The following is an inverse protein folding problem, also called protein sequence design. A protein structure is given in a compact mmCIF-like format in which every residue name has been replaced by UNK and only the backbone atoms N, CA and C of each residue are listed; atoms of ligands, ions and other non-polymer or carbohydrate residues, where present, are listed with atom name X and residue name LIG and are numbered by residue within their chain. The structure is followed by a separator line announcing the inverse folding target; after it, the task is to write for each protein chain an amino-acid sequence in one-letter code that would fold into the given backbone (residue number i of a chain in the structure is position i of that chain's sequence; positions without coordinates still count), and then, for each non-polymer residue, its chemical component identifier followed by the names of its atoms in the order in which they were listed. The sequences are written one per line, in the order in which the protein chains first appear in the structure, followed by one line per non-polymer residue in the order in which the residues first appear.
data_IF_220166448510
#
_entry.id   IF_220166448510
#
_cell.length_a   1.000
_cell.length_b   1.000
_cell.length_c   1.000
_cell.angle_alpha   90.00
_cell.angle_beta   90.00
_cell.angle_gamma   90.00
#
_symmetry.space_group_name_H-M   'P 1'
#
loop_
_entity.id
_entity.type
_entity.pdbx_description
1 polymer ?
#
# COMPACT_ATOMS: atom_id res chain seq x y z
N UNK A 1 23.92 -81.18 24.05
CA UNK A 1 24.17 -79.54 23.55
C UNK A 1 24.46 -78.96 24.42
N UNK A 2 25.44 -78.78 23.99
CA UNK A 2 26.66 -77.85 25.44
C UNK A 2 25.97 -76.29 25.97
N UNK A 3 26.32 -76.11 26.89
CA UNK A 3 26.00 -74.42 27.90
C UNK A 3 26.39 -73.35 26.58
N UNK A 4 27.27 -73.65 26.12
CA UNK A 4 27.68 -72.38 25.29
C UNK A 4 26.84 -72.39 24.06
N UNK A 5 26.42 -73.22 23.80
CA UNK A 5 25.79 -73.10 22.46
C UNK A 5 24.00 -72.36 22.63
N UNK A 6 23.75 -72.66 24.81
CA UNK A 6 22.70 -71.73 24.43
C UNK A 6 23.14 -70.42 24.61
N UNK A 7 24.42 -70.07 25.37
CA UNK A 7 24.53 -68.46 25.52
C UNK A 7 24.83 -67.71 24.37
N UNK A 8 25.22 -68.56 22.95
CA UNK A 8 25.15 -67.71 22.09
C UNK A 8 23.62 -67.33 20.96
N UNK A 9 22.81 -68.58 21.43
CA UNK A 9 21.64 -68.14 21.20
C UNK A 9 20.52 -67.36 22.16
N UNK A 10 21.04 -67.37 23.18
CA UNK A 10 20.46 -66.18 23.55
C UNK A 10 20.74 -64.32 23.79
N UNK A 11 22.26 -64.65 23.42
CA UNK A 11 22.81 -63.49 22.77
C UNK A 11 22.54 -62.96 21.67
N UNK A 12 22.30 -63.75 20.50
CA UNK A 12 21.60 -63.26 19.81
C UNK A 12 20.13 -62.98 19.89
N UNK A 13 19.05 -63.98 20.49
CA UNK A 13 18.16 -63.50 20.68
C UNK A 13 17.84 -62.14 21.27
N UNK A 14 18.96 -61.95 22.57
CA UNK A 14 18.85 -60.79 23.05
C UNK A 14 19.21 -59.22 22.67
N UNK A 15 20.02 -59.44 21.29
CA UNK A 15 19.88 -58.30 20.42
C UNK A 15 18.89 -58.08 19.92
N UNK A 16 18.51 -59.20 18.64
CA UNK A 16 17.17 -58.85 18.22
C UNK A 16 15.95 -58.57 19.27
N UNK A 17 15.93 -58.74 20.16
CA UNK A 17 14.68 -58.15 21.07
C UNK A 17 15.19 -56.73 21.53
N UNK A 18 16.42 -56.20 21.63
CA UNK A 18 17.16 -55.22 22.11
C UNK A 18 17.26 -54.01 20.78
N UNK A 19 17.26 -54.56 19.54
CA UNK A 19 17.08 -53.90 18.17
C UNK A 19 15.23 -53.41 18.18
N UNK A 20 14.35 -54.52 18.26
CA UNK A 20 13.04 -54.21 18.50
C UNK A 20 12.32 -52.90 19.43
N UNK A 21 13.18 -53.33 20.53
CA UNK A 21 12.82 -52.09 21.80
C UNK A 21 12.85 -50.70 21.15
N UNK A 22 14.44 -50.84 20.69
CA UNK A 22 14.85 -49.24 20.43
C UNK A 22 13.84 -48.93 19.19
N UNK A 23 13.56 -49.57 18.67
CA UNK A 23 13.25 -49.47 17.29
C UNK A 23 11.61 -49.04 17.48
N UNK A 24 11.06 -50.02 18.53
CA UNK A 24 9.29 -49.12 19.11
C UNK A 24 9.70 -48.20 19.89
N UNK A 25 10.43 -47.83 20.45
CA UNK A 25 10.89 -46.71 20.98
C UNK A 25 10.95 -45.46 20.22
N UNK A 26 11.39 -45.62 19.49
CA UNK A 26 12.11 -44.74 18.56
C UNK A 26 10.85 -44.23 17.35
N UNK A 27 10.16 -45.57 17.03
CA UNK A 27 8.91 -45.34 16.31
C UNK A 27 7.02 -44.93 17.33
N UNK A 28 7.19 -44.86 18.52
CA UNK A 28 6.65 -44.00 19.66
C UNK A 28 7.18 -42.15 19.26
N UNK A 29 8.52 -42.29 19.94
CA UNK A 29 8.78 -40.81 19.94
C UNK A 29 8.95 -40.59 18.55
N UNK A 30 9.25 -40.60 17.76
CA UNK A 30 8.84 -40.23 16.14
C UNK A 30 7.00 -39.79 15.89
N UNK A 31 6.43 -40.52 16.58
CA UNK A 31 5.03 -40.66 16.37
C UNK A 31 4.70 -39.04 17.32
N UNK A 32 5.41 -38.96 18.83
CA UNK A 32 4.82 -38.18 19.44
C UNK A 32 5.77 -36.67 19.14
N UNK A 33 6.66 -36.84 18.70
CA UNK A 33 7.45 -35.73 18.69
C UNK A 33 6.64 -35.32 17.36
N UNK A 34 6.01 -33.86 18.01
CA UNK A 34 5.42 -32.58 17.28
C UNK A 34 6.29 -33.09 16.08
N UNK A 35 5.59 -32.40 14.80
CA UNK A 35 6.50 -32.30 13.62
C UNK A 35 6.79 -30.84 13.74
N UNK A 36 7.07 -30.23 13.23
CA UNK A 36 7.34 -28.93 13.22
C UNK A 36 6.21 -28.29 12.59
N UNK A 37 5.92 -29.08 11.35
CA UNK A 37 4.46 -28.85 10.64
C UNK A 37 3.37 -28.44 11.66
N UNK A 38 2.83 -28.95 12.72
CA UNK A 38 2.07 -28.39 13.48
C UNK A 38 2.09 -27.47 14.59
N UNK A 39 3.54 -27.14 14.51
CA UNK A 39 3.95 -26.03 15.06
C UNK A 39 3.70 -24.71 14.14
N UNK A 40 4.20 -24.96 12.50
CA UNK A 40 3.90 -23.93 11.28
C UNK A 40 2.15 -23.92 11.10
N UNK A 41 1.28 -24.95 11.74
CA UNK A 41 -0.27 -24.71 11.40
C UNK A 41 -0.45 -24.11 12.64
N UNK A 42 0.12 -24.24 13.43
CA UNK A 42 -0.44 -23.38 15.35
C UNK A 42 -0.10 -21.47 14.53
N UNK A 43 0.92 -21.47 13.91
CA UNK A 43 1.49 -20.29 13.44
C UNK A 43 0.75 -19.59 12.25
N UNK A 44 0.15 -20.67 11.71
CA UNK A 44 -0.83 -19.88 10.71
C UNK A 44 -2.34 -19.60 10.82
N UNK A 45 -2.70 -20.42 11.66
CA UNK A 45 -3.66 -20.48 12.72
C UNK A 45 -3.44 -18.67 13.67
N UNK A 46 -2.77 -18.51 13.69
CA UNK A 46 -2.22 -17.67 14.89
C UNK A 46 -2.56 -15.98 13.92
N UNK A 47 -1.49 -16.52 12.54
CA UNK A 47 -1.66 -15.41 11.53
C UNK A 47 -2.99 -15.10 11.02
N UNK A 48 -4.35 -16.42 10.75
CA UNK A 48 -5.24 -15.72 10.31
C UNK A 48 -6.21 -15.32 10.65
N UNK A 49 -5.83 -15.67 12.51
CA UNK A 49 -6.41 -14.32 13.39
C UNK A 49 -6.03 -12.97 13.42
N UNK A 50 -5.07 -12.75 12.76
CA UNK A 50 -4.14 -11.68 13.40
C UNK A 50 -4.78 -10.96 12.13
N UNK A 51 -4.50 -11.72 10.90
CA UNK A 51 -5.54 -11.38 9.50
C UNK A 51 -6.67 -10.77 9.61
N UNK A 52 -7.79 -11.61 10.01
CA UNK A 52 -9.01 -10.99 10.18
C UNK A 52 -9.14 -10.44 11.12
N UNK A 53 -8.58 -10.14 12.27
CA UNK A 53 -8.55 -8.22 13.21
C UNK A 53 -7.89 -7.73 12.35
N UNK A 54 -7.03 -7.60 11.40
CA UNK A 54 -6.68 -6.58 10.82
C UNK A 54 -7.79 -6.07 10.25
N UNK A 55 -8.16 -6.82 9.06
CA UNK A 55 -9.24 -6.34 8.09
C UNK A 55 -10.13 -6.05 8.67
N UNK A 56 -10.48 -7.01 9.44
CA UNK A 56 -11.91 -6.18 10.28
C UNK A 56 -11.42 -4.42 10.69
N UNK A 57 -10.83 -4.69 11.53
CA UNK A 57 -10.33 -2.81 11.77
C UNK A 57 -10.03 -1.94 10.98
N UNK A 58 -9.20 -2.46 9.82
CA UNK A 58 -9.25 -1.65 8.37
C UNK A 58 -10.29 -1.53 7.87
N UNK A 59 -11.24 -2.32 7.77
CA UNK A 59 -12.73 -2.60 7.69
C UNK A 59 -13.75 -1.28 8.30
N UNK A 60 -13.64 -1.70 9.60
CA UNK A 60 -14.12 -0.31 10.21
C UNK A 60 -14.19 1.30 10.29
N UNK A 61 -12.23 1.46 10.01
CA UNK A 61 -11.46 2.41 9.84
C UNK A 61 -12.13 2.97 8.15
N UNK A 62 -12.56 2.19 7.57
CA UNK A 62 -12.77 2.91 6.38
C UNK A 62 -14.25 3.23 6.09
N UNK A 63 -15.50 2.16 6.69
CA UNK A 63 -16.17 2.90 7.22
C UNK A 63 -16.02 3.92 7.90
N UNK A 64 -15.35 4.76 9.04
CA UNK A 64 -15.36 5.52 9.46
C UNK A 64 -14.84 6.85 9.05
N UNK A 65 -14.24 6.65 7.76
CA UNK A 65 -13.22 7.49 7.06
C UNK A 65 -14.68 8.14 5.59
N UNK A 66 -15.34 6.89 5.37
CA UNK A 66 -16.57 6.50 4.64
C UNK A 66 -17.85 7.83 5.09
N UNK A 67 -17.67 7.63 6.59
CA UNK A 67 -19.16 8.06 7.22
C UNK A 67 -18.56 10.10 7.25
N UNK A 68 -17.41 10.32 7.68
CA UNK A 68 -16.54 11.54 7.53
C UNK A 68 -16.95 12.03 6.50
N UNK A 69 -16.40 11.26 5.18
CA UNK A 69 -16.52 11.88 3.45
C UNK A 69 -18.08 12.36 3.60
N UNK A 70 -19.09 11.64 3.96
CA UNK A 70 -20.09 11.92 3.91
C UNK A 70 -20.93 13.09 4.68
N UNK A 71 -20.64 13.07 5.88
CA UNK A 71 -20.54 14.24 6.59
C UNK A 71 -19.84 15.58 6.29
N UNK A 72 -18.60 15.58 5.24
CA UNK A 72 -18.40 16.77 4.93
C UNK A 72 -18.73 17.17 3.64
N UNK A 73 -19.33 16.06 2.75
CA UNK A 73 -20.33 16.31 1.81
C UNK A 73 -21.68 17.08 1.87
N UNK A 74 -22.35 16.30 3.08
CA UNK A 74 -23.37 16.61 3.88
C UNK A 74 -23.32 18.19 3.90
N UNK A 75 -21.95 18.52 4.65
CA UNK A 75 -21.99 19.91 5.04
C UNK A 75 -21.44 21.28 4.04
N UNK A 76 -20.97 20.68 2.93
CA UNK A 76 -20.58 20.90 1.87
C UNK A 76 -21.32 21.67 0.92
N UNK A 77 -22.48 20.91 1.22
CA UNK A 77 -23.95 21.02 0.03
C UNK A 77 -25.01 21.76 1.12
N UNK A 78 -24.72 21.86 2.20
CA UNK A 78 -26.16 23.12 3.54
C UNK A 78 -24.99 24.46 3.11
N UNK A 79 -23.58 24.16 3.06
CA UNK A 79 -22.80 25.40 2.78
C UNK A 79 -22.89 26.02 1.63
N UNK A 80 -23.16 25.13 0.45
CA UNK A 80 -23.24 26.00 -1.23
C UNK A 80 -24.79 26.23 -1.01
N UNK A 81 -25.73 25.44 -0.45
CA UNK A 81 -27.31 26.23 -0.26
C UNK A 81 -27.66 27.43 -0.10
N UNK A 82 -26.37 27.39 1.48
CA UNK A 82 -26.78 28.65 2.16
C UNK A 82 -25.89 30.06 1.25
N UNK A 83 -25.04 29.81 0.36
CA UNK A 83 -23.92 31.01 -0.25
C UNK A 83 -25.17 31.03 -0.84
N UNK A 84 -25.54 30.07 -1.58
CA UNK A 84 -26.56 30.63 -2.80
C UNK A 84 -27.95 31.23 -2.48
N UNK A 85 -28.75 30.91 -1.77
CA UNK A 85 -29.54 31.17 -0.53
C UNK A 85 -28.99 33.27 -0.46
N UNK A 86 -27.92 32.99 0.47
CA UNK A 86 -27.80 34.57 0.74
C UNK A 86 -27.23 35.46 -0.36
N UNK A 87 -26.42 34.45 -1.49
CA UNK A 87 -26.28 35.44 -3.18
C UNK A 87 -27.73 35.64 -3.55
N UNK A 88 -28.75 34.69 -4.28
CA UNK A 88 -30.20 35.29 -4.22
C UNK A 88 -30.73 36.63 -3.12
N UNK A 89 -30.98 36.26 -2.07
CA UNK A 89 -30.87 37.55 -0.92
C UNK A 89 -30.13 39.23 -0.88
N UNK A 90 -28.93 38.99 -1.67
CA UNK A 90 -27.98 39.95 -1.84
C UNK A 90 -27.89 40.54 -3.37
N UNK A 91 -28.55 39.66 -4.34
CA UNK A 91 -29.19 40.05 -5.53
C UNK A 91 -30.15 40.98 -5.95
N UNK A 92 -30.97 40.73 -4.78
CA UNK A 92 -32.35 41.19 -5.02
C UNK A 92 -32.60 42.36 -5.32
N UNK A 93 -31.97 43.28 -4.69
CA UNK A 93 -31.45 44.70 -5.33
C UNK A 93 -30.95 44.99 -6.43
N UNK A 94 -30.38 44.28 -6.78
CA UNK A 94 -30.05 44.87 -8.78
C UNK A 94 -30.14 43.49 -9.84
N UNK A 95 -30.66 43.62 -10.26
CA UNK A 95 -31.14 43.58 -11.71
C UNK A 95 -31.29 42.04 -12.36
N UNK A 96 -32.36 41.93 -12.89
CA UNK A 96 -32.58 40.62 -13.96
C UNK A 96 -33.62 39.32 -13.62
N UNK A 97 -35.10 39.53 -13.78
CA UNK A 97 -35.45 38.44 -14.26
C UNK A 97 -34.55 37.46 -15.28
N UNK A 98 -34.60 36.00 -14.37
CA UNK A 98 -34.11 34.91 -14.81
C UNK A 98 -34.86 33.75 -14.17
N UNK A 99 -36.28 33.10 -14.35
CA UNK A 99 -37.08 32.21 -14.38
C UNK A 99 -36.42 30.93 -13.72
N UNK A 100 -36.89 30.38 -12.87
CA UNK A 100 -37.07 29.01 -12.26
C UNK A 100 -38.18 27.79 -13.07
N UNK A 101 -37.79 26.93 -12.86
CA UNK A 101 -36.72 25.76 -13.26
C UNK A 101 -37.55 24.63 -13.67
N UNK A 102 -36.36 24.22 -14.73
CA UNK A 102 -36.74 23.02 -15.55
C UNK A 102 -36.40 21.81 -14.95
N UNK A 103 -36.90 20.85 -14.70
CA UNK A 103 -36.61 19.64 -14.29
C UNK A 103 -35.88 18.45 -15.12
N UNK A 104 -34.64 17.70 -13.92
CA UNK A 104 -34.76 16.45 -14.29
C UNK A 104 -35.39 15.70 -15.98
N UNK A 105 -34.24 15.50 -16.91
CA UNK A 105 -34.04 14.57 -17.71
C UNK A 105 -32.85 13.31 -17.74
N UNK A 106 -32.97 12.24 -17.66
CA UNK A 106 -31.65 11.27 -17.99
C UNK A 106 -32.00 10.92 -19.18
N UNK A 107 -30.80 10.71 -19.68
CA UNK A 107 -30.33 9.70 -20.30
C UNK A 107 -30.02 10.02 -22.18
N UNK A 108 -29.26 10.11 -22.69
CA UNK A 108 -29.19 10.11 -24.05
C UNK A 108 -27.61 9.65 -24.28
N UNK A 109 -26.99 8.88 -24.76
CA UNK A 109 -25.89 8.15 -25.24
C UNK A 109 -25.05 8.60 -26.89
N UNK A 110 -24.09 9.03 -26.95
CA UNK A 110 -23.55 9.28 -28.10
C UNK A 110 -23.87 9.67 -29.66
N UNK A 111 -22.75 10.96 -30.07
CA UNK A 111 -22.28 10.25 -31.07
C UNK A 111 -21.51 11.65 -31.61
N UNK A 112 -19.85 10.56 -31.65
CA UNK A 112 -18.76 11.26 -32.43
C UNK A 112 -19.40 12.05 -33.81
N UNK A 113 -18.50 13.58 -34.21
CA UNK A 113 -17.60 13.06 -35.07
C UNK A 113 -17.25 14.71 -35.80
N UNK A 114 -15.91 14.97 -36.00
CA UNK A 114 -15.48 15.78 -36.92
C UNK A 114 -15.67 17.28 -36.68
N UNK A 115 -14.79 18.38 -37.38
CA UNK A 115 -13.20 18.62 -37.68
C UNK A 115 -12.94 19.90 -38.28
N UNK A 116 -11.67 20.24 -38.25
CA UNK A 116 -11.53 21.84 -38.43
C UNK A 116 -11.90 22.82 -38.31
N UNK A 117 -10.81 23.97 -37.94
CA UNK A 117 -9.55 24.42 -38.21
C UNK A 117 -9.14 25.80 -38.18
N UNK A 118 -7.58 25.95 -37.82
CA UNK A 118 -7.45 27.10 -38.20
C UNK A 118 -7.40 28.46 -36.94
N UNK A 119 -5.32 28.56 -36.63
CA UNK A 119 -4.91 29.86 -36.68
C UNK A 119 -5.05 30.44 -35.35
N UNK A 120 -3.99 31.12 -34.74
CA UNK A 120 -2.89 31.56 -34.72
C UNK A 120 -2.07 32.12 -33.94
N UNK A 121 -0.41 32.22 -33.55
CA UNK A 121 0.71 33.17 -33.71
C UNK A 121 0.42 34.18 -32.69
N UNK A 122 1.55 33.61 -31.71
CA UNK A 122 2.98 34.72 -31.34
C UNK A 122 2.43 35.89 -30.19
N UNK A 123 2.60 35.97 -28.81
CA UNK A 123 3.56 37.24 -28.36
C UNK A 123 3.91 36.74 -27.60
N UNK A 124 5.16 37.38 -27.01
CA UNK A 124 6.23 37.89 -25.62
C UNK A 124 6.06 36.92 -24.27
N UNK A 125 7.47 36.63 -24.39
CA UNK A 125 8.30 36.79 -23.43
C UNK A 125 8.17 38.19 -22.72
N UNK A 126 8.48 38.15 -21.41
CA UNK A 126 8.87 39.21 -20.44
C UNK A 126 9.71 38.60 -19.53
N UNK A 127 11.20 38.17 -19.80
CA UNK A 127 12.60 38.25 -19.08
C UNK A 127 12.37 39.08 -17.95
N UNK A 128 12.76 37.98 -16.86
CA UNK A 128 13.84 38.91 -15.90
C UNK A 128 13.73 38.21 -14.68
N UNK A 129 14.80 37.73 -13.91
CA UNK A 129 16.78 37.83 -14.30
C UNK A 129 17.05 36.34 -13.60
N UNK A 130 17.83 36.03 -13.45
CA UNK A 130 19.12 35.94 -13.41
C UNK A 130 19.69 35.96 -12.31
N UNK A 131 20.41 35.23 -11.60
CA UNK A 131 21.79 34.50 -11.55
C UNK A 131 22.41 33.52 -11.28
N UNK A 132 22.96 32.26 -11.46
CA UNK A 132 24.01 31.67 -11.37
C UNK A 132 24.16 30.61 -10.62
N UNK A 133 24.57 29.22 -10.98
CA UNK A 133 26.19 28.84 -11.43
C UNK A 133 25.91 27.34 -12.48
N UNK A 134 27.09 27.08 -13.20
CA UNK A 134 27.04 25.92 -13.96
C UNK A 134 27.35 25.04 -13.28
N UNK A 135 27.03 23.63 -13.98
CA UNK A 135 28.27 22.42 -14.37
C UNK A 135 27.15 21.59 -15.27
N UNK A 136 27.38 21.69 -16.41
CA UNK A 136 26.83 20.37 -17.08
C UNK A 136 27.95 19.29 -16.33
N UNK A 137 27.06 18.04 -16.95
CA UNK A 137 27.47 16.94 -17.56
C UNK A 137 25.94 16.28 -18.72
N UNK A 138 25.90 16.23 -19.59
CA UNK A 138 24.69 15.92 -20.42
C UNK A 138 24.90 14.18 -20.88
N UNK A 139 23.82 13.44 -20.29
CA UNK A 139 23.16 12.13 -20.96
C UNK A 139 22.05 11.55 -20.54
N UNK A 140 20.62 12.55 -20.56
CA UNK A 140 19.55 10.98 -21.55
C UNK A 140 18.16 11.73 -20.52
N UNK A 141 17.74 12.71 -21.71
CA UNK A 141 16.50 13.15 -22.29
C UNK A 141 15.50 11.67 -22.83
N UNK A 142 14.58 11.30 -22.11
CA UNK A 142 13.74 10.87 -22.47
C UNK A 142 12.95 10.12 -21.44
N UNK A 143 11.77 10.82 -20.18
CA UNK A 143 10.54 10.23 -20.04
C UNK A 143 10.12 11.05 -19.46
N UNK A 144 9.50 12.67 -20.05
CA UNK A 144 8.61 12.98 -19.72
C UNK A 144 7.23 12.53 -19.84
N UNK A 145 6.85 12.06 -19.02
CA UNK A 145 5.24 11.88 -18.71
C UNK A 145 4.90 11.67 -16.95
N UNK A 146 4.08 12.75 -16.46
CA UNK A 146 3.36 12.62 -15.85
C UNK A 146 4.54 12.29 -14.22
N UNK A 147 5.48 13.42 -14.12
CA UNK A 147 5.77 13.17 -12.43
C UNK A 147 4.60 13.12 -11.70
N UNK A 148 4.03 12.26 -11.27
CA UNK A 148 3.37 12.05 -10.19
C UNK A 148 3.71 12.64 -8.62
N UNK A 149 2.71 13.30 -8.10
CA UNK A 149 3.29 13.95 -6.43
C UNK A 149 3.99 12.58 -5.81
N UNK A 150 3.59 11.62 -6.16
CA UNK A 150 4.42 10.19 -5.17
C UNK A 150 5.94 10.14 -5.76
N UNK A 151 5.97 10.32 -6.62
CA UNK A 151 7.41 10.52 -7.62
C UNK A 151 8.59 11.61 -6.31
N UNK A 152 7.88 12.37 -5.88
CA UNK A 152 8.45 13.62 -5.37
C UNK A 152 8.66 12.79 -3.94
N UNK A 153 7.51 12.06 -3.09
CA UNK A 153 8.05 11.49 -1.64
C UNK A 153 8.75 10.60 -1.68
N UNK A 154 8.81 9.61 -2.53
CA UNK A 154 9.88 8.32 -2.78
C UNK A 154 11.60 9.40 -2.94
N UNK A 155 11.64 10.15 -3.60
CA UNK A 155 12.88 11.08 -4.10
C UNK A 155 13.33 11.53 -2.44
N UNK A 156 12.33 12.03 -2.08
CA UNK A 156 12.51 12.95 -0.46
C UNK A 156 12.48 11.77 0.45
N UNK A 157 11.97 10.65 0.61
CA UNK A 157 12.52 9.65 1.48
C UNK A 157 13.72 9.36 1.32
N UNK A 158 14.48 9.05 0.09
CA UNK A 158 15.82 8.30 -0.19
C UNK A 158 16.74 9.53 0.09
N UNK A 159 16.61 10.94 -0.11
CA UNK A 159 17.58 11.54 0.25
C UNK A 159 17.51 11.74 1.80
N UNK A 160 16.49 11.62 2.67
CA UNK A 160 16.22 11.74 4.38
C UNK A 160 17.45 10.31 4.49
N UNK A 161 17.66 9.23 4.04
CA UNK A 161 18.02 8.31 4.12
C UNK A 161 19.55 7.98 3.87
N UNK A 162 19.95 8.85 2.89
CA UNK A 162 21.04 9.20 2.04
C UNK A 162 22.10 10.26 3.35
N UNK A 163 21.44 11.31 4.07
CA UNK A 163 21.54 12.09 5.15
C UNK A 163 21.58 11.27 6.30
N UNK A 164 21.32 10.37 6.70
CA UNK A 164 22.12 9.21 7.82
C UNK A 164 20.48 8.79 8.80
N UNK A 165 19.30 9.42 8.09
CA UNK A 165 17.89 9.63 9.02
C UNK A 165 17.43 7.62 8.83
N UNK A 166 17.40 7.34 9.88
CA UNK A 166 17.09 5.89 10.20
C UNK A 166 15.55 5.89 9.80
N UNK A 167 14.92 4.64 9.03
CA UNK A 167 13.65 5.07 8.19
C UNK A 167 12.51 5.14 9.34
N UNK A 168 12.92 4.44 10.93
CA UNK A 168 12.02 5.01 11.46
C UNK A 168 11.68 5.95 12.17
N UNK A 169 12.74 7.18 11.83
CA UNK A 169 12.24 8.67 11.72
C UNK A 169 11.74 9.25 10.84
N UNK A 170 12.24 8.74 9.62
CA UNK A 170 11.60 9.05 8.19
C UNK A 170 9.98 8.93 7.95
N UNK A 171 10.03 7.50 8.66
CA UNK A 171 8.14 7.18 8.95
C UNK A 171 7.43 8.57 9.75
N UNK A 172 8.24 9.03 11.09
CA UNK A 172 7.84 9.35 11.76
C UNK A 172 7.65 10.79 11.22
N UNK A 173 8.50 11.07 10.52
CA UNK A 173 8.44 12.95 10.00
C UNK A 173 7.55 12.94 8.78
N UNK A 174 7.41 12.22 7.68
CA UNK A 174 6.48 11.92 6.55
C UNK A 174 4.92 11.21 7.03
N UNK A 175 4.88 10.76 8.23
CA UNK A 175 3.60 10.02 8.73
C UNK A 175 3.17 9.35 7.82
N UNK A 176 3.97 7.89 7.48
CA UNK A 176 4.17 6.94 6.99
C UNK A 176 4.47 6.12 7.70
N UNK A 177 3.93 4.99 6.71
CA UNK A 177 4.44 2.85 7.90
C UNK A 177 6.16 3.45 7.84
N UNK A 178 6.65 2.62 8.64
CA UNK A 178 8.04 1.85 8.82
C UNK A 178 8.14 0.95 7.39
N UNK A 179 7.28 0.35 7.38
CA UNK A 179 7.43 -0.54 6.48
C UNK A 179 7.64 0.25 4.77
N UNK A 180 6.41 1.02 4.77
CA UNK A 180 6.08 1.44 3.33
C UNK A 180 7.77 2.07 3.22
N UNK A 181 8.47 2.71 4.15
CA UNK A 181 9.57 3.45 3.97
C UNK A 181 10.68 2.50 4.15
N UNK A 182 10.68 1.67 4.59
CA UNK A 182 11.91 0.53 3.93
C UNK A 182 11.68 0.53 2.82
N UNK A 183 10.81 0.03 2.21
CA UNK A 183 10.12 -0.79 0.69
C UNK A 183 10.64 0.13 -0.46
N UNK A 184 10.10 1.52 -0.44
CA UNK A 184 10.60 3.12 -1.14
C UNK A 184 12.58 2.68 -1.28
N UNK A 185 13.15 2.55 0.23
CA UNK A 185 14.52 2.56 0.28
C UNK A 185 15.41 1.89 -0.71
N UNK A 186 14.71 0.74 -0.21
CA UNK A 186 14.69 -0.53 -1.16
C UNK A 186 14.85 -0.77 -2.74
N UNK A 187 14.08 -0.44 -2.70
CA UNK A 187 13.56 0.08 -4.81
C UNK A 187 14.64 0.95 -5.01
N UNK A 188 14.37 2.11 -4.55
CA UNK A 188 15.45 3.33 -5.22
C UNK A 188 17.00 2.87 -4.86
N UNK A 189 17.36 2.36 -3.77
CA UNK A 189 18.62 1.43 -3.83
C UNK A 189 18.96 0.21 -5.04
N UNK A 190 17.88 -0.22 -5.75
CA UNK A 190 17.88 -0.99 -6.61
C UNK A 190 18.06 -0.69 -7.99
N UNK A 191 17.24 0.93 -8.27
CA UNK A 191 17.19 1.72 -9.10
C UNK A 191 18.32 2.42 -9.81
N UNK A 192 19.42 2.71 -8.47
CA UNK A 192 20.58 3.66 -8.80
C UNK A 192 21.70 3.02 -8.79
N UNK A 193 21.59 1.62 -8.55
CA UNK A 193 22.68 0.43 -8.95
C UNK A 193 22.78 0.11 -10.03
#
# INVERSE_FOLDING_TARGET
MTIFNWLIILSTVSTVIFAWATFLVQSFRSKNEKSDLDEDEERLVELMGKVRVFVDSKMELLDKKTEEVRKLLKELNEELITISALSIDKNIGNSLNIDKPTQTTKNEVDKFVSEDGQKKDDIDSTLRNISSDQKSDERNSRNSIEKSEDDSIEERIFEMFLNGMEPVEIAKTLKMGVGEVSLIIDLMKRQHH
#
